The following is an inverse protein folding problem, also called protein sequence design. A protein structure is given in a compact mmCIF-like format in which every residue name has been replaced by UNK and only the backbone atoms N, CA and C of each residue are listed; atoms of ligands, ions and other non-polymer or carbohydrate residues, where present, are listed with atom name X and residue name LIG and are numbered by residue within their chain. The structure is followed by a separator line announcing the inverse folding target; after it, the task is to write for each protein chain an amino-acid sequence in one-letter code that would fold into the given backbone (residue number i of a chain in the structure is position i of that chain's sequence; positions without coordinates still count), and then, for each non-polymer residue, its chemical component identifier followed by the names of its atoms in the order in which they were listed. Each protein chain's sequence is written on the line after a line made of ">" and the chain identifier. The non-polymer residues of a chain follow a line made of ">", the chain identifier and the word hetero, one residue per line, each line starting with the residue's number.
data_IF_321263908726
#
_entry.id   IF_321263908726
#
_cell.length_a   1.000
_cell.length_b   1.000
_cell.length_c   1.000
_cell.angle_alpha   90.00
_cell.angle_beta   90.00
_cell.angle_gamma   90.00
#
_symmetry.space_group_name_H-M   'P 1'
#
loop_
_entity.id
_entity.type
_entity.pdbx_description
1 polymer ?
#
# COMPACT_ATOMS: atom_id res chain seq x y z
N UNK A 1 27.27 5.99 -5.44
CA UNK A 1 28.71 5.60 -5.79
C UNK A 1 28.18 5.58 -7.21
N UNK A 2 29.69 5.76 -7.54
CA UNK A 2 30.16 5.40 -8.92
C UNK A 2 31.17 4.25 -9.09
N UNK A 3 30.93 3.06 -9.65
CA UNK A 3 31.48 2.28 -9.46
C UNK A 3 32.38 1.84 -10.81
N UNK A 4 31.87 2.38 -11.97
CA UNK A 4 32.46 2.02 -12.98
C UNK A 4 32.61 3.52 -13.97
N UNK A 5 33.65 3.80 -14.84
CA UNK A 5 33.58 4.84 -15.87
C UNK A 5 34.69 5.36 -16.08
N UNK A 6 34.89 6.27 -17.66
CA UNK A 6 36.23 6.22 -18.41
C UNK A 6 36.21 7.45 -18.11
N UNK A 7 36.97 8.53 -17.71
CA UNK A 7 36.85 10.19 -17.25
C UNK A 7 37.88 10.80 -18.33
N UNK A 8 37.81 11.47 -19.02
CA UNK A 8 38.52 12.41 -20.18
C UNK A 8 38.19 14.09 -20.26
N UNK A 9 38.95 14.71 -20.71
CA UNK A 9 38.95 15.91 -20.86
C UNK A 9 40.21 17.37 -20.58
N UNK A 10 39.80 18.25 -20.37
CA UNK A 10 41.18 19.19 -19.97
C UNK A 10 40.39 19.94 -18.76
N UNK A 11 41.80 19.78 -17.61
CA UNK A 11 41.41 21.04 -16.92
C UNK A 11 42.79 21.72 -16.70
N UNK A 12 42.87 23.28 -16.71
CA UNK A 12 43.32 24.24 -16.22
C UNK A 12 43.19 24.91 -14.68
N UNK A 13 44.29 24.55 -14.09
CA UNK A 13 44.20 25.09 -12.45
C UNK A 13 45.45 26.18 -12.24
N UNK A 14 44.63 27.41 -11.54
CA UNK A 14 45.18 28.74 -11.40
C UNK A 14 45.26 28.96 -10.33
N UNK A 15 45.85 30.18 -9.40
CA UNK A 15 46.00 30.69 -8.50
C UNK A 15 46.67 29.46 -7.14
N UNK A 16 46.13 30.23 -5.57
CA UNK A 16 47.34 29.31 -4.72
C UNK A 16 47.07 27.48 -4.83
N UNK A 17 47.66 26.85 -4.68
CA UNK A 17 48.32 25.56 -4.44
C UNK A 17 46.97 24.86 -3.27
N UNK A 18 46.89 26.18 -2.35
CA UNK A 18 46.01 25.63 -1.06
C UNK A 18 44.35 26.07 -1.23
N UNK A 19 44.31 26.48 -2.70
CA UNK A 19 43.02 27.56 -2.76
C UNK A 19 42.89 27.57 -4.23
N UNK A 20 42.79 26.51 -5.42
CA UNK A 20 43.17 26.62 -6.79
C UNK A 20 41.60 27.08 -7.28
N UNK A 21 42.03 27.39 -8.35
CA UNK A 21 40.73 27.70 -9.48
C UNK A 21 40.50 26.96 -10.23
N UNK A 22 39.62 25.77 -10.73
CA UNK A 22 39.49 25.43 -12.04
C UNK A 22 39.19 26.05 -13.22
N UNK A 23 39.33 25.35 -14.51
CA UNK A 23 38.64 25.77 -15.71
C UNK A 23 38.90 24.71 -16.89
N UNK A 24 37.78 24.53 -17.18
CA UNK A 24 37.67 23.29 -18.58
C UNK A 24 36.55 22.39 -18.27
N UNK A 25 36.96 21.13 -18.58
CA UNK A 25 35.73 20.00 -19.31
C UNK A 25 35.95 19.11 -18.94
N UNK A 26 35.33 18.33 -18.27
CA UNK A 26 35.79 16.79 -18.04
C UNK A 26 34.23 15.63 -18.51
N UNK A 27 34.32 15.15 -19.41
CA UNK A 27 33.54 13.91 -20.05
C UNK A 27 33.70 12.68 -19.52
N UNK A 28 32.34 11.89 -19.09
CA UNK A 28 32.51 10.49 -18.41
C UNK A 28 31.81 9.87 -19.17
N UNK A 29 32.60 8.70 -18.94
CA UNK A 29 31.42 8.41 -20.35
C UNK A 29 31.74 6.81 -19.72
N UNK A 30 30.69 5.39 -20.21
CA UNK A 30 29.61 4.42 -19.66
C UNK A 30 30.24 4.32 -18.54
N UNK A 31 29.70 5.62 -17.42
CA UNK A 31 29.61 5.69 -16.16
C UNK A 31 28.53 4.74 -15.28
N UNK A 32 28.42 3.87 -14.01
CA UNK A 32 27.55 3.00 -13.37
C UNK A 32 28.04 3.35 -12.69
N UNK A 33 26.17 3.85 -12.15
CA UNK A 33 26.03 4.16 -10.21
C UNK A 33 25.12 3.43 -9.23
N UNK A 34 25.46 2.99 -8.27
CA UNK A 34 24.38 2.91 -7.68
C UNK A 34 23.85 3.47 -6.39
N UNK A 35 22.73 3.51 -6.16
CA UNK A 35 22.05 4.66 -4.81
C UNK A 35 21.50 3.52 -3.59
N UNK A 36 21.91 3.69 -2.48
CA UNK A 36 21.26 2.61 -1.19
C UNK A 36 19.80 2.55 -1.70
N UNK A 37 19.18 3.65 -1.49
CA UNK A 37 17.21 3.93 -2.25
C UNK A 37 16.64 3.25 -3.22
N UNK A 38 17.52 3.15 -4.40
CA UNK A 38 17.20 2.77 -5.82
C UNK A 38 17.94 1.30 -6.13
N UNK A 39 16.75 -0.12 -6.29
CA UNK A 39 17.62 -1.42 -6.05
C UNK A 39 17.80 -1.33 -7.46
N UNK A 40 18.11 -0.81 -8.63
CA UNK A 40 18.91 -1.09 -9.76
C UNK A 40 20.10 -0.47 -9.92
N UNK A 41 20.84 -0.79 -10.71
CA UNK A 41 22.37 -0.08 -11.34
C UNK A 41 21.80 0.91 -11.91
N UNK A 42 22.05 2.19 -11.78
CA UNK A 42 21.75 3.11 -12.59
C UNK A 42 22.98 3.53 -13.81
N UNK A 43 22.60 3.14 -14.85
CA UNK A 43 23.51 3.16 -16.26
C UNK A 43 23.45 1.94 -17.24
N UNK A 44 24.72 1.75 -18.22
CA UNK A 44 26.18 2.81 -18.32
C UNK A 44 25.57 3.97 -19.21
N UNK A 45 26.17 5.75 -18.35
CA UNK A 45 25.84 6.34 -18.54
C UNK A 45 26.96 7.52 -19.16
N UNK A 46 26.32 8.58 -19.97
CA UNK A 46 27.81 9.62 -20.29
C UNK A 46 26.86 10.91 -19.75
N UNK A 47 28.76 11.70 -18.67
CA UNK A 47 27.99 12.80 -18.22
C UNK A 47 29.23 13.98 -18.75
N UNK A 48 28.72 15.15 -18.40
CA UNK A 48 29.51 16.41 -18.34
C UNK A 48 30.27 17.00 -17.25
N UNK A 49 30.70 17.32 -16.72
CA UNK A 49 31.49 18.46 -15.62
C UNK A 49 32.19 19.03 -16.74
N UNK A 50 31.46 20.79 -16.16
CA UNK A 50 31.82 21.80 -16.30
C UNK A 50 32.41 22.54 -15.33
N UNK A 51 33.80 23.20 -15.49
CA UNK A 51 34.41 23.65 -14.35
C UNK A 51 34.75 25.29 -14.75
N UNK A 52 34.39 26.11 -13.74
CA UNK A 52 34.47 27.47 -13.91
C UNK A 52 34.61 28.27 -12.39
N UNK A 53 36.07 28.45 -12.35
CA UNK A 53 36.65 29.35 -11.26
C UNK A 53 36.34 28.52 -10.38
N UNK A 54 35.71 28.25 -9.13
CA UNK A 54 35.39 27.29 -7.57
C UNK A 54 34.12 26.69 -8.01
N UNK A 55 33.55 26.81 -9.19
CA UNK A 55 32.19 25.97 -9.55
C UNK A 55 32.37 24.83 -10.56
N UNK A 56 31.89 23.61 -10.18
CA UNK A 56 31.74 22.52 -11.06
C UNK A 56 30.63 22.30 -11.24
N UNK A 57 30.19 22.36 -12.26
CA UNK A 57 28.39 21.92 -13.18
C UNK A 57 28.38 20.79 -13.66
N UNK A 58 27.34 19.91 -12.84
CA UNK A 58 27.24 18.64 -13.43
C UNK A 58 26.00 18.67 -14.43
N UNK A 59 26.14 18.90 -16.05
CA UNK A 59 25.08 19.18 -16.78
C UNK A 59 24.14 17.93 -16.76
N UNK A 60 23.20 18.65 -17.61
CA UNK A 60 21.88 17.59 -17.41
C UNK A 60 22.20 16.26 -17.84
N UNK A 61 22.25 15.19 -17.28
CA UNK A 61 22.32 13.60 -17.28
C UNK A 61 20.76 12.73 -17.47
N UNK A 62 20.60 12.52 -18.62
CA UNK A 62 19.60 11.27 -18.48
C UNK A 62 19.90 10.00 -19.12
N UNK A 63 19.20 9.78 -17.34
CA UNK A 63 19.54 8.02 -16.64
C UNK A 63 18.16 7.16 -17.23
N UNK A 64 18.10 6.33 -18.36
CA UNK A 64 16.90 5.28 -17.90
C UNK A 64 16.94 4.22 -16.84
N UNK A 65 15.81 4.00 -16.01
CA UNK A 65 15.29 3.22 -15.25
C UNK A 65 14.58 2.28 -15.31
N UNK A 66 13.72 1.33 -15.09
CA UNK A 66 12.90 0.33 -15.15
C UNK A 66 11.39 1.29 -14.76
N UNK A 67 11.46 2.70 -13.79
CA UNK A 67 10.60 3.44 -13.86
C UNK A 67 10.17 4.38 -15.05
N UNK A 68 11.25 4.05 -16.16
CA UNK A 68 11.40 5.16 -17.03
C UNK A 68 12.59 6.35 -17.23
N UNK A 69 12.83 7.70 -17.79
CA UNK A 69 13.48 8.45 -17.63
C UNK A 69 13.84 9.67 -16.62
N UNK A 70 15.13 9.71 -16.21
CA UNK A 70 15.40 10.55 -14.99
C UNK A 70 16.64 11.41 -15.79
N UNK A 71 16.41 12.63 -15.08
CA UNK A 71 17.30 13.81 -15.49
C UNK A 71 18.13 13.85 -14.24
N UNK A 72 19.15 13.90 -13.95
CA UNK A 72 19.89 14.41 -12.75
C UNK A 72 20.92 15.40 -13.42
N UNK A 73 21.20 16.68 -12.61
CA UNK A 73 22.20 17.64 -13.28
C UNK A 73 22.45 18.79 -11.01
N UNK A 74 23.56 19.87 -11.65
CA UNK A 74 23.57 20.07 -10.10
C UNK A 74 24.66 21.08 -10.40
N UNK A 75 25.13 21.37 -9.50
CA UNK A 75 26.16 22.29 -9.36
C UNK A 75 27.05 22.35 -7.54
N UNK A 76 28.32 22.25 -7.67
CA UNK A 76 28.94 21.84 -6.31
C UNK A 76 30.35 23.34 -6.46
N UNK A 77 30.20 23.69 -5.03
CA UNK A 77 31.46 24.02 -5.04
C UNK A 77 32.27 24.13 -4.31
N UNK A 78 33.34 24.44 -4.51
CA UNK A 78 35.07 23.93 -3.97
C UNK A 78 35.53 25.49 -3.39
N UNK A 79 36.06 24.96 -2.00
CA UNK A 79 37.08 25.98 -1.28
C UNK A 79 38.27 25.11 -0.88
N UNK A 80 39.34 25.24 -1.12
CA UNK A 80 40.61 24.60 -0.94
C UNK A 80 40.69 22.91 -0.85
N UNK A 81 40.00 22.40 -1.81
CA UNK A 81 39.66 21.30 -2.11
C UNK A 81 38.27 20.48 -1.68
N UNK A 82 37.87 21.19 -0.61
CA UNK A 82 36.46 20.81 -0.26
C UNK A 82 35.26 21.25 -0.71
N UNK A 83 34.31 20.35 -0.42
CA UNK A 83 32.77 20.96 -1.27
C UNK A 83 32.50 21.52 -0.09
N UNK A 84 32.31 23.08 0.03
CA UNK A 84 31.13 24.08 0.81
C UNK A 84 30.05 23.89 0.37
N UNK A 85 29.31 24.28 -0.98
CA UNK A 85 28.24 23.74 -1.21
C UNK A 85 27.50 22.93 -2.60
N UNK A 86 26.80 22.28 -2.09
CA UNK A 86 26.24 21.52 -3.56
C UNK A 86 24.97 21.24 -3.39
N UNK A 87 24.27 21.26 -4.75
CA UNK A 87 23.26 21.71 -5.02
C UNK A 87 22.96 20.75 -6.43
N UNK A 88 21.94 19.44 -6.03
CA UNK A 88 21.46 18.21 -6.80
C UNK A 88 20.12 18.23 -7.28
N UNK A 89 20.04 18.08 -8.63
CA UNK A 89 18.52 18.30 -8.70
C UNK A 89 18.06 16.81 -9.59
N UNK A 90 16.83 16.30 -9.32
CA UNK A 90 16.65 15.31 -10.17
C UNK A 90 15.15 15.57 -10.27
N UNK A 91 14.87 15.24 -11.50
CA UNK A 91 13.11 15.36 -12.20
C UNK A 91 13.11 14.35 -13.25
N UNK A 92 11.91 13.83 -13.19
CA UNK A 92 11.52 12.22 -14.06
C UNK A 92 10.72 12.60 -15.24
N UNK A 93 10.60 14.29 -15.10
CA UNK A 93 9.50 14.95 -16.07
C UNK A 93 8.26 14.37 -16.34
N UNK A 94 6.93 13.64 -17.22
CA UNK A 94 5.77 13.45 -16.96
C UNK A 94 6.14 12.45 -17.25
N UNK A 95 6.54 11.67 -18.02
CA UNK A 95 6.58 10.31 -18.42
C UNK A 95 7.65 9.34 -17.60
N UNK A 96 8.74 9.97 -17.36
CA UNK A 96 9.51 8.95 -16.37
C UNK A 96 8.87 8.57 -14.92
N UNK A 97 10.22 8.04 -13.90
CA UNK A 97 9.96 7.44 -12.85
C UNK A 97 10.74 6.43 -12.24
N UNK A 98 11.43 7.25 -10.99
CA UNK A 98 12.31 6.22 -10.17
C UNK A 98 11.74 5.15 -9.21
N UNK A 99 11.96 3.89 -9.59
CA UNK A 99 11.80 3.20 -8.71
C UNK A 99 12.52 3.11 -7.43
N UNK A 100 12.05 3.20 -6.10
CA UNK A 100 12.70 3.51 -4.62
C UNK A 100 12.09 2.56 -3.82
N UNK A 101 13.23 1.12 -3.48
CA UNK A 101 12.86 0.37 -2.02
C UNK A 101 13.76 0.90 -1.06
N UNK A 102 12.68 1.41 0.09
CA UNK A 102 13.67 1.57 1.34
C UNK A 102 12.85 1.37 2.04
N UNK A 103 13.66 1.61 3.53
CA UNK A 103 13.26 1.69 4.73
C UNK A 103 13.81 3.24 5.08
N UNK A 104 12.24 3.72 5.38
CA UNK A 104 12.91 5.27 6.36
C UNK A 104 12.55 5.07 7.62
N UNK A 105 13.01 4.22 8.52
CA UNK A 105 12.73 4.43 9.73
C UNK A 105 11.63 3.76 10.32
N UNK A 106 11.47 2.65 9.90
CA UNK A 106 10.04 1.51 10.19
C UNK A 106 9.08 2.14 8.83
N UNK A 107 9.17 2.78 8.17
CA UNK A 107 8.43 3.04 6.92
C UNK A 107 9.11 2.57 5.40
N UNK A 108 8.30 0.73 5.18
CA UNK A 108 8.86 0.60 4.15
C UNK A 108 8.02 0.88 2.85
N UNK A 109 8.73 1.74 2.14
CA UNK A 109 8.17 2.11 0.70
C UNK A 109 9.09 1.05 -0.28
N UNK A 110 8.47 0.59 -1.37
CA UNK A 110 8.00 -0.37 -2.44
C UNK A 110 7.81 0.27 -3.78
N UNK A 111 8.51 1.34 -4.74
CA UNK A 111 7.59 1.80 -5.67
C UNK A 111 8.04 2.72 -6.13
N UNK A 112 7.14 3.61 -7.00
CA UNK A 112 7.69 4.18 -7.92
C UNK A 112 7.43 5.99 -7.84
N UNK A 113 8.48 6.94 -7.79
CA UNK A 113 8.01 8.27 -7.27
C UNK A 113 8.54 9.22 -8.48
N UNK A 114 7.63 9.58 -8.84
CA UNK A 114 7.69 11.01 -10.02
C UNK A 114 7.60 11.98 -9.85
N UNK A 115 8.42 13.31 -10.56
CA UNK A 115 8.49 14.22 -9.71
C UNK A 115 10.03 15.04 -10.10
N UNK A 116 10.26 16.08 -8.96
CA UNK A 116 11.13 16.45 -9.40
C UNK A 116 11.79 17.23 -7.38
N UNK A 117 13.10 16.97 -7.10
CA UNK A 117 13.56 16.62 -5.78
C UNK A 117 14.81 17.61 -6.02
N UNK A 118 14.95 18.71 -4.95
CA UNK A 118 16.55 19.18 -4.72
C UNK A 118 16.91 18.23 -3.71
N UNK A 119 18.24 18.57 -3.91
CA UNK A 119 18.78 17.70 -2.36
C UNK A 119 20.28 19.03 -2.51
N UNK A 120 20.41 19.83 -1.58
CA UNK A 120 21.49 20.71 -0.88
C UNK A 120 22.29 20.31 -0.01
N UNK A 121 23.57 20.35 -0.21
CA UNK A 121 24.43 20.15 1.05
C UNK A 121 24.98 21.34 1.69
N UNK A 122 25.18 22.32 2.92
CA UNK A 122 26.19 23.38 3.17
C UNK A 122 26.01 23.09 4.19
N UNK A 123 27.09 23.35 5.12
CA UNK A 123 27.58 23.64 6.55
C UNK A 123 27.54 22.65 7.42
N UNK A 124 27.39 20.99 6.98
CA UNK A 124 26.81 19.68 7.48
C UNK A 124 25.23 19.81 7.43
N UNK A 125 24.64 20.65 6.66
CA UNK A 125 23.34 20.58 6.71
C UNK A 125 23.02 19.76 5.46
N UNK A 126 22.52 19.10 5.42
CA UNK A 126 21.33 18.22 4.19
C UNK A 126 19.98 19.02 4.15
N UNK A 127 19.64 19.56 2.84
CA UNK A 127 18.24 19.94 2.88
C UNK A 127 17.54 19.39 1.41
N UNK A 128 16.06 18.59 1.55
CA UNK A 128 15.83 17.97 0.38
C UNK A 128 14.28 18.42 0.25
N UNK A 129 14.02 19.06 -0.75
CA UNK A 129 12.91 19.76 -1.16
C UNK A 129 12.31 19.62 -2.07
N UNK A 130 10.78 19.04 -2.27
CA UNK A 130 10.26 18.81 -3.69
C UNK A 130 8.84 18.48 -3.77
N UNK A 131 8.25 18.08 -5.05
CA UNK A 131 6.72 16.93 -5.33
C UNK A 131 7.21 16.04 -5.98
N UNK A 132 6.55 14.96 -5.04
CA UNK A 132 6.93 13.98 -5.60
C UNK A 132 5.26 13.43 -5.66
N UNK A 133 5.22 12.65 -6.83
CA UNK A 133 3.88 11.61 -7.16
C UNK A 133 4.19 10.16 -6.51
N UNK A 134 3.48 9.52 -6.21
CA UNK A 134 4.00 8.06 -5.95
C UNK A 134 2.91 7.37 -6.48
N UNK A 135 3.37 6.33 -7.40
CA UNK A 135 2.59 5.49 -8.31
C UNK A 135 3.49 3.81 -8.48
N UNK A 136 2.16 3.36 -8.26
CA UNK A 136 2.88 1.73 -8.24
C UNK A 136 3.44 1.34 -6.98
N UNK A 137 3.39 1.58 -5.66
CA UNK A 137 3.93 2.34 -4.59
C UNK A 137 3.32 1.59 -3.51
N UNK A 138 4.08 0.51 -2.73
CA UNK A 138 3.71 0.23 -1.40
C UNK A 138 4.18 0.92 -0.39
N UNK A 139 3.35 1.02 0.65
CA UNK A 139 3.82 1.73 2.26
C UNK A 139 3.20 0.96 3.37
N UNK A 140 4.33 -0.02 3.84
CA UNK A 140 3.92 -0.38 4.86
C UNK A 140 4.67 0.39 6.36
N UNK A 141 3.66 0.38 7.02
CA UNK A 141 4.14 0.45 9.03
C UNK A 141 4.64 -0.10 9.45
N UNK A 142 5.38 -0.66 10.04
CA UNK A 142 5.50 -1.29 10.93
C UNK A 142 5.14 -1.18 12.66
N UNK A 143 5.03 -1.81 13.52
CA UNK A 143 4.59 -1.64 14.75
C UNK A 143 5.26 -0.92 15.80
N UNK A 144 7.24 -0.98 15.03
CA UNK A 144 7.76 -0.30 16.20
C UNK A 144 7.72 1.21 15.63
N UNK A 145 7.49 1.68 14.76
CA UNK A 145 6.99 3.19 14.80
C UNK A 145 5.67 3.63 15.50
N UNK A 146 5.29 2.64 16.26
CA UNK A 146 3.90 3.05 16.66
C UNK A 146 3.91 3.29 18.89
N UNK A 147 5.32 2.73 18.69
CA UNK A 147 5.90 2.70 20.45
C UNK A 147 6.92 3.71 20.48
N UNK A 148 6.84 3.96 21.73
CA UNK A 148 7.68 5.53 22.36
C UNK A 148 9.34 4.99 22.17
N UNK A 149 9.62 4.44 21.32
CA UNK A 149 11.18 3.66 21.63
C UNK A 149 11.90 3.82 20.36
N UNK A 150 12.28 4.65 19.97
CA UNK A 150 13.48 5.11 18.64
C UNK A 150 14.15 6.74 19.35
N UNK A 151 15.05 5.87 19.77
CA UNK A 151 16.58 7.30 20.02
C UNK A 151 17.01 7.23 19.07
N UNK A 152 16.87 8.89 18.74
CA UNK A 152 17.42 9.23 17.74
C UNK A 152 18.83 9.13 17.30
N UNK A 153 19.12 8.20 16.68
CA UNK A 153 20.81 8.37 16.00
C UNK A 153 21.30 9.66 16.10
N UNK A 154 22.70 10.13 16.88
CA UNK A 154 22.82 10.65 17.05
C UNK A 154 23.54 11.08 15.54
N UNK A 155 22.91 11.96 15.04
CA UNK A 155 23.54 12.42 13.32
C UNK A 155 24.80 13.27 13.43
N UNK A 156 26.09 13.33 12.80
CA UNK A 156 27.04 14.20 12.78
C UNK A 156 26.33 15.18 11.97
N UNK A 157 25.05 15.14 10.99
CA UNK A 157 24.56 15.95 9.69
C UNK A 157 23.58 16.20 9.95
N UNK A 158 23.14 17.41 9.73
CA UNK A 158 21.69 17.79 10.41
C UNK A 158 21.11 17.80 8.67
N UNK A 159 19.54 17.28 9.18
CA UNK A 159 18.59 17.14 7.70
C UNK A 159 17.64 17.81 8.54
N UNK A 160 16.96 18.88 6.92
CA UNK A 160 16.00 19.26 6.37
C UNK A 160 15.15 18.85 5.61
N UNK A 161 14.30 18.23 5.83
CA UNK A 161 13.02 17.97 4.43
C UNK A 161 12.12 19.28 4.44
N UNK A 162 11.32 18.94 3.29
CA UNK A 162 10.12 19.28 2.70
C UNK A 162 9.81 18.98 1.55
N UNK A 163 8.96 18.00 1.64
CA UNK A 163 8.51 17.13 0.94
C UNK A 163 7.05 17.14 0.83
N UNK A 164 6.56 17.64 -0.98
CA UNK A 164 4.58 17.48 -0.93
C UNK A 164 5.18 15.74 -1.68
N UNK A 165 4.49 14.66 -0.87
CA UNK A 165 3.87 13.53 -2.16
C UNK A 165 2.87 13.68 -2.43
N UNK A 166 2.42 13.47 -3.60
CA UNK A 166 0.60 13.35 -4.13
C UNK A 166 0.55 11.60 -4.53
N UNK A 167 -0.85 11.36 -4.11
CA UNK A 167 -1.11 9.72 -4.66
C UNK A 167 -1.66 9.56 -5.84
N UNK A 168 -0.02 9.22 -6.65
CA UNK A 168 -0.70 8.82 -8.16
C UNK A 168 -1.55 6.79 -8.30
N UNK A 169 -2.06 6.75 -9.50
CA UNK A 169 -2.26 5.02 -9.54
C UNK A 169 -1.38 4.07 -8.53
N UNK A 170 -2.25 2.88 -8.29
CA UNK A 170 -1.85 2.07 -6.90
C UNK A 170 -0.78 2.32 -5.94
N UNK A 171 -1.20 3.40 -4.82
CA UNK A 171 -0.60 3.37 -3.64
C UNK A 171 -1.17 2.77 -2.87
N UNK A 172 -0.47 1.70 -2.67
CA UNK A 172 -1.59 1.29 -1.26
C UNK A 172 -0.25 1.37 0.18
N UNK A 173 -1.57 0.85 0.83
CA UNK A 173 -1.06 1.02 2.43
C UNK A 173 -1.50 -0.18 2.86
N UNK A 174 -0.35 -1.05 3.63
CA UNK A 174 -0.46 -1.89 4.84
C UNK A 174 0.17 -1.63 6.04
N UNK A 175 -0.67 -2.12 7.10
CA UNK A 175 -0.17 -2.63 8.02
C UNK A 175 -0.73 -3.63 9.33
N UNK A 176 -0.12 -4.06 10.18
CA UNK A 176 1.34 -3.81 10.53
C UNK A 176 2.47 -4.20 9.73
N UNK A 177 2.24 -4.71 8.84
CA UNK A 177 3.27 -5.98 8.12
C UNK A 177 2.90 -6.22 7.00
N UNK A 178 3.52 -6.86 6.05
CA UNK A 178 3.16 -7.31 4.63
C UNK A 178 2.82 -8.91 4.79
N UNK A 179 3.01 -9.81 5.60
CA UNK A 179 3.46 -10.84 5.83
C UNK A 179 1.87 -11.14 6.82
N UNK A 180 1.81 -10.21 7.50
CA UNK A 180 0.30 -10.44 8.59
C UNK A 180 -0.33 -9.10 8.24
N UNK A 181 -0.79 -8.65 7.37
CA UNK A 181 -1.54 -7.16 7.16
C UNK A 181 -3.13 -7.38 7.83
N UNK A 182 -3.19 -6.52 9.14
CA UNK A 182 -4.72 -6.30 9.33
C UNK A 182 -5.32 -5.77 8.78
N UNK A 183 -5.02 -4.39 7.86
CA UNK A 183 -4.83 -3.66 6.99
C UNK A 183 -4.35 -3.12 5.81
N UNK A 184 -5.40 -3.57 4.73
CA UNK A 184 -4.62 -3.74 3.52
C UNK A 184 -5.48 -2.63 2.50
N UNK A 185 -4.90 -1.41 1.86
CA UNK A 185 -5.87 -0.51 1.75
C UNK A 185 -5.13 0.34 0.51
N UNK A 186 -5.96 1.24 -0.50
CA UNK A 186 -5.82 1.62 -1.42
C UNK A 186 -5.53 3.14 -1.46
N UNK A 187 -4.91 3.89 -1.73
CA UNK A 187 -5.03 5.74 -1.72
C UNK A 187 -6.27 5.74 -3.15
N UNK A 188 -7.01 6.99 -2.91
CA UNK A 188 -7.41 7.82 -3.18
C UNK A 188 -6.28 8.87 -4.44
N UNK A 189 -6.72 9.11 -5.32
CA UNK A 189 -5.94 9.94 -6.73
C UNK A 189 -5.98 11.26 -6.20
N UNK A 190 -4.32 11.63 -6.07
CA UNK A 190 -4.23 13.03 -6.17
C UNK A 190 -4.70 13.42 -4.88
N UNK A 191 -4.68 12.44 -3.65
CA UNK A 191 -4.59 12.84 -2.24
C UNK A 191 -3.00 13.68 -1.68
N UNK A 192 -2.80 14.38 -1.18
CA UNK A 192 -1.38 15.21 -0.49
C UNK A 192 -1.07 14.70 0.91
N UNK A 193 0.38 14.35 0.81
CA UNK A 193 0.75 14.21 2.39
C UNK A 193 2.15 14.98 2.03
N UNK A 194 1.79 16.07 3.30
CA UNK A 194 3.19 16.66 3.57
C UNK A 194 4.32 16.24 4.60
N UNK A 195 5.47 16.04 4.42
CA UNK A 195 6.90 15.83 5.33
C UNK A 195 7.46 16.63 5.34
N UNK A 196 7.55 17.11 6.60
CA UNK A 196 8.50 18.25 6.99
C UNK A 196 9.60 17.53 7.97
N UNK A 197 10.86 17.60 7.96
CA UNK A 197 11.43 17.02 9.23
C UNK A 197 12.76 18.06 8.94
N UNK A 198 13.34 18.59 10.44
CA UNK A 198 14.15 19.47 11.04
C UNK A 198 14.75 18.97 11.99
N UNK A 199 15.55 17.82 11.89
CA UNK A 199 16.52 17.73 12.88
C UNK A 199 17.21 18.63 13.76
N UNK A 200 17.47 19.75 13.70
CA UNK A 200 18.25 20.80 14.63
C UNK A 200 16.62 21.12 15.52
N UNK A 201 15.75 21.58 15.05
CA UNK A 201 14.85 21.75 15.78
C UNK A 201 14.17 20.79 16.49
N UNK A 202 14.50 19.75 16.24
CA UNK A 202 13.30 18.35 17.05
C UNK A 202 12.00 18.79 16.09
N UNK A 203 11.84 18.83 15.08
CA UNK A 203 10.73 19.65 14.42
C UNK A 203 10.38 18.21 13.36
N UNK A 204 9.63 17.40 13.05
CA UNK A 204 9.13 16.51 12.86
C UNK A 204 7.44 16.65 12.44
N UNK A 205 6.90 16.98 11.13
CA UNK A 205 5.77 16.90 10.53
C UNK A 205 5.08 15.82 9.52
N UNK A 206 4.52 15.07 9.67
CA UNK A 206 3.70 14.57 8.60
C UNK A 206 2.61 14.97 8.75
N UNK A 207 1.81 15.18 7.81
CA UNK A 207 0.31 16.17 7.56
C UNK A 207 -0.13 15.58 6.41
N UNK A 208 -1.60 14.72 6.36
CA UNK A 208 -2.67 14.61 5.10
C UNK A 208 -3.55 13.78 5.06
N UNK A 209 -4.94 14.32 4.65
CA UNK A 209 -5.58 13.30 4.52
C UNK A 209 -5.92 12.59 3.32
N UNK A 210 -5.64 11.04 3.62
CA UNK A 210 -5.61 9.97 2.36
C UNK A 210 -7.13 9.23 2.53
N UNK A 211 -7.48 9.81 1.52
CA UNK A 211 -9.46 9.25 0.87
C UNK A 211 -8.84 7.83 0.97
N UNK A 212 -9.55 6.79 1.47
CA UNK A 212 -9.35 5.33 0.77
C UNK A 212 -10.52 4.90 -0.45
N UNK A 213 -9.90 4.05 -1.38
CA UNK A 213 -10.65 4.02 -2.62
C UNK A 213 -11.25 2.72 -2.32
N UNK A 214 -11.16 1.59 -1.73
CA UNK A 214 -10.71 0.63 -1.47
C UNK A 214 -9.44 -0.49 -0.58
N UNK A 215 -10.47 -1.46 0.01
CA UNK A 215 -9.58 -2.57 0.42
C UNK A 215 -9.75 -3.61 1.04
N UNK A 216 -8.89 -4.55 2.28
CA UNK A 216 -9.58 -5.32 3.34
C UNK A 216 -8.91 -5.12 4.65
N UNK A 217 -10.20 -5.84 5.57
CA UNK A 217 -9.23 -5.42 6.69
C UNK A 217 -9.46 -7.13 7.10
N UNK A 218 -8.50 -7.07 7.77
CA UNK A 218 -8.81 -8.61 8.29
C UNK A 218 -8.86 -8.63 9.93
N UNK A 219 -10.00 -9.27 10.03
CA UNK A 219 -10.51 -9.51 11.61
C UNK A 219 -11.27 -10.79 11.63
N UNK A 220 -10.70 -11.57 13.09
CA UNK A 220 -11.18 -12.94 13.83
C UNK A 220 -11.33 -13.89 12.21
N UNK A 221 -10.29 -13.87 11.73
CA UNK A 221 -9.99 -15.07 10.49
C UNK A 221 -10.84 -14.46 9.29
N UNK A 222 -11.46 -13.36 9.17
CA UNK A 222 -12.41 -13.07 8.72
C UNK A 222 -11.34 -11.46 7.58
N UNK A 223 -12.23 -11.53 6.20
CA UNK A 223 -11.67 -10.66 5.37
C UNK A 223 -13.30 -9.58 5.25
N UNK A 224 -13.16 -7.81 5.83
CA UNK A 224 -13.95 -7.49 5.56
C UNK A 224 -13.57 -6.34 4.30
N UNK A 225 -14.46 -6.45 2.99
CA UNK A 225 -13.94 -5.52 1.70
C UNK A 225 -14.29 -4.19 2.05
N UNK A 226 -13.11 -3.52 2.45
CA UNK A 226 -13.32 -1.93 2.76
C UNK A 226 -13.87 -1.28 1.56
N UNK A 227 -14.99 -0.75 2.32
CA UNK A 227 -16.11 0.11 1.07
C UNK A 227 -15.82 1.58 1.37
N UNK A 228 -15.27 1.98 2.24
CA UNK A 228 -14.92 3.78 2.13
C UNK A 228 -14.44 4.01 3.44
N UNK A 229 -13.11 5.24 3.68
CA UNK A 229 -12.38 5.84 4.44
C UNK A 229 -11.71 6.42 4.15
N UNK A 230 -11.14 7.06 5.70
CA UNK A 230 -9.70 7.76 5.36
C UNK A 230 -8.94 7.54 6.45
N UNK A 231 -7.51 8.07 5.99
CA UNK A 231 -6.45 7.94 7.15
C UNK A 231 -5.89 9.36 6.91
N UNK A 232 -5.99 9.74 8.82
CA UNK A 232 -5.99 11.19 8.68
C UNK A 232 -3.96 10.94 9.76
N UNK A 233 -3.46 11.96 8.64
CA UNK A 233 -1.81 11.84 9.32
C UNK A 233 -1.74 13.52 9.88
N UNK A 234 -1.76 13.68 11.09
CA UNK A 234 -1.55 14.60 12.02
C UNK A 234 0.10 14.22 12.91
N UNK A 235 0.98 13.38 12.29
CA UNK A 235 1.87 13.25 13.04
C UNK A 235 3.07 14.26 13.63
N UNK A 236 3.09 14.68 14.95
CA UNK A 236 4.02 15.69 15.33
C UNK A 236 5.52 14.86 16.38
N UNK A 237 6.77 14.95 16.40
CA UNK A 237 7.51 14.74 17.12
C UNK A 237 8.21 12.65 17.02
N UNK A 238 8.14 12.38 18.04
CA UNK A 238 8.21 10.60 18.27
C UNK A 238 7.32 9.82 18.05
N UNK A 239 5.79 10.24 17.67
CA UNK A 239 4.67 9.33 18.01
C UNK A 239 4.39 9.47 16.04
N UNK A 240 4.20 8.07 15.61
CA UNK A 240 3.95 8.05 14.28
C UNK A 240 2.49 7.35 14.59
N UNK A 241 1.35 7.78 14.96
CA UNK A 241 0.21 6.71 14.89
C UNK A 241 -1.12 7.47 13.97
N UNK A 242 -1.27 7.57 13.08
CA UNK A 242 -2.24 7.98 11.81
C UNK A 242 -4.00 7.64 12.21
N UNK A 243 -4.54 8.48 12.48
CA UNK A 243 -6.08 7.87 12.50
C UNK A 243 -6.27 7.31 11.36
N UNK A 244 -7.17 6.05 11.46
CA UNK A 244 -8.00 5.63 10.78
C UNK A 244 -9.91 5.82 10.56
N UNK A 245 -10.84 6.20 10.03
CA UNK A 245 -11.98 5.87 9.39
C UNK A 245 -12.22 4.89 8.67
N UNK A 246 -12.89 3.76 8.77
CA UNK A 246 -13.26 3.27 7.91
C UNK A 246 -14.33 2.19 8.16
N UNK A 247 -15.07 2.04 7.01
CA UNK A 247 -16.29 1.25 6.73
C UNK A 247 -16.05 -0.27 5.63
N UNK A 248 -15.83 -1.20 6.30
CA UNK A 248 -15.95 -2.46 5.76
C UNK A 248 -16.92 -3.60 6.10
N UNK A 249 -17.63 -4.00 5.48
CA UNK A 249 -18.30 -5.11 4.79
C UNK A 249 -17.82 -6.68 4.66
N UNK A 250 -18.44 -8.24 5.09
CA UNK A 250 -18.60 -8.93 4.61
C UNK A 250 -20.10 -9.61 4.93
N UNK A 251 -20.16 -10.68 4.55
CA UNK A 251 -21.31 -11.46 3.99
C UNK A 251 -21.27 -13.24 4.40
N UNK A 252 -22.36 -12.87 5.27
CA UNK A 252 -22.65 -14.13 5.90
C UNK A 252 -23.95 -14.83 5.52
N UNK A 253 -23.80 -16.28 5.17
CA UNK A 253 -25.52 -17.24 5.12
C UNK A 253 -25.84 -17.90 6.89
N UNK A 254 -26.36 -17.39 7.06
CA UNK A 254 -27.38 -17.91 8.55
C UNK A 254 -28.28 -18.84 8.04
N UNK A 255 -28.92 -19.58 9.19
CA UNK A 255 -30.42 -20.49 8.84
C UNK A 255 -31.25 -19.74 8.36
N UNK A 256 -31.47 -18.63 8.88
CA UNK A 256 -32.18 -17.38 8.51
C UNK A 256 -32.38 -16.65 7.48
N UNK A 257 -31.56 -16.57 6.44
CA UNK A 257 -30.92 -16.36 5.43
C UNK A 257 -29.63 -15.10 5.43
N UNK A 258 -29.48 -14.13 4.07
CA UNK A 258 -28.20 -13.58 3.96
C UNK A 258 -27.73 -12.17 5.02
N UNK A 259 -26.81 -12.38 6.00
CA UNK A 259 -26.51 -11.51 6.85
C UNK A 259 -25.46 -10.30 6.19
N UNK A 260 -25.66 -9.20 6.28
CA UNK A 260 -24.36 -7.91 5.81
C UNK A 260 -23.91 -7.87 7.26
N UNK A 261 -22.33 -7.82 7.49
CA UNK A 261 -21.80 -7.78 8.76
C UNK A 261 -21.05 -6.10 8.59
N UNK A 262 -20.87 -5.13 8.89
CA UNK A 262 -20.20 -4.23 9.06
C UNK A 262 -19.35 -4.16 10.02
N UNK A 263 -17.71 -3.82 9.46
CA UNK A 263 -16.89 -3.33 10.54
C UNK A 263 -16.86 -1.99 10.37
N UNK A 264 -16.80 -1.32 11.20
CA UNK A 264 -16.66 0.30 11.73
C UNK A 264 -15.31 0.45 12.60
N UNK A 265 -14.38 1.58 11.82
CA UNK A 265 -13.26 1.72 12.70
C UNK A 265 -13.91 2.92 12.53
N UNK A 266 -14.33 4.16 13.64
CA UNK A 266 -14.28 5.79 13.50
C UNK A 266 -13.41 6.64 14.42
N UNK A 267 -12.61 7.48 13.40
CA UNK A 267 -11.85 8.27 14.01
C UNK A 267 -10.45 7.62 15.04
N UNK A 268 -10.39 5.72 14.91
CA UNK A 268 -9.44 5.18 15.48
C UNK A 268 -8.31 5.22 15.23
N UNK A 269 -7.05 5.32 16.90
CA UNK A 269 -5.56 5.49 16.02
C UNK A 269 -5.75 4.27 15.57
N UNK A 270 -4.24 4.01 14.22
CA UNK A 270 -3.85 2.38 14.28
C UNK A 270 -3.34 1.68 15.35
N UNK A 271 -2.80 2.48 16.25
CA UNK A 271 -1.80 1.52 17.39
C UNK A 271 -3.68 0.88 18.56
N UNK A 272 -4.46 1.43 18.44
CA UNK A 272 -5.44 1.15 19.25
C UNK A 272 -6.80 0.59 18.65
N UNK A 273 -6.33 -0.01 16.99
CA UNK A 273 -7.02 -0.61 16.40
C UNK A 273 -8.58 -1.07 17.11
N UNK A 274 -9.58 -0.73 17.04
CA UNK A 274 -11.02 -1.81 17.95
C UNK A 274 -12.14 -1.40 17.24
N UNK A 275 -12.00 -2.32 16.05
CA UNK A 275 -13.50 -1.56 15.09
C UNK A 275 -14.68 -2.37 15.78
N UNK A 276 -16.15 -1.61 15.41
CA UNK A 276 -17.15 -2.03 16.06
C UNK A 276 -17.94 -2.63 15.18
N UNK A 277 -18.80 -4.42 15.71
CA UNK A 277 -19.59 -4.27 13.97
C UNK A 277 -21.05 -4.10 14.46
N UNK A 278 -21.42 -4.00 12.91
CA UNK A 278 -23.16 -3.47 13.45
C UNK A 278 -23.52 -4.78 12.22
N UNK A 279 -24.86 -5.25 11.78
CA UNK A 279 -25.46 -6.22 10.96
C UNK A 279 -26.74 -6.00 10.30
N UNK A 280 -27.14 -6.19 9.16
CA UNK A 280 -28.54 -5.85 8.40
C UNK A 280 -28.72 -7.33 7.74
N UNK A 281 -29.75 -7.81 8.43
CA UNK A 281 -30.61 -7.59 9.06
C UNK A 281 -29.42 -7.67 10.78
N UNK A 282 -30.86 -6.65 11.14
CA UNK A 282 -29.57 -6.18 13.08
C UNK A 282 -30.22 -7.65 13.97
N UNK A 283 -28.64 -7.85 13.85
CA UNK A 283 -28.59 -9.33 15.42
C UNK A 283 -27.91 -8.70 16.24
N UNK A 284 -27.85 -9.24 17.27
CA UNK A 284 -26.70 -8.94 18.53
C UNK A 284 -25.48 -9.21 18.21
N UNK A 285 -24.58 -8.56 19.75
CA UNK A 285 -23.08 -9.00 19.37
C UNK A 285 -22.86 -10.24 19.49
N UNK A 286 -23.16 -11.09 20.02
CA UNK A 286 -22.97 -12.25 19.94
C UNK A 286 -23.53 -13.20 19.08
N UNK A 287 -24.28 -12.95 18.29
CA UNK A 287 -24.67 -13.71 17.05
C UNK A 287 -23.54 -13.42 16.17
N UNK A 288 -23.28 -12.12 16.10
CA UNK A 288 -22.38 -11.36 15.24
C UNK A 288 -21.26 -12.00 15.77
N UNK A 289 -19.95 -12.31 16.48
CA UNK A 289 -19.46 -12.70 17.06
C UNK A 289 -19.36 -14.41 16.65
N UNK A 290 -20.72 -15.10 16.99
CA UNK A 290 -20.48 -16.65 16.69
C UNK A 290 -20.58 -16.54 15.13
N UNK A 291 -21.44 -15.57 14.27
CA UNK A 291 -21.21 -15.83 12.68
C UNK A 291 -19.66 -15.65 12.29
N UNK A 292 -18.63 -14.79 12.46
CA UNK A 292 -17.06 -14.05 12.15
C UNK A 292 -16.51 -15.62 12.81
N UNK A 293 -16.82 -16.46 13.68
CA UNK A 293 -16.14 -17.30 13.99
C UNK A 293 -15.22 -17.19 15.78
N UNK A 294 -15.82 -16.20 16.10
CA UNK A 294 -15.56 -15.63 17.95
C UNK A 294 -15.84 -16.66 19.11
N UNK A 295 -16.71 -17.85 18.80
CA UNK A 295 -16.71 -18.83 19.62
C UNK A 295 -16.05 -19.41 20.68
N UNK A 296 -14.62 -19.55 19.74
CA UNK A 296 -13.29 -20.00 20.35
C UNK A 296 -12.62 -18.46 21.45
N UNK A 297 -13.02 -17.59 21.31
CA UNK A 297 -12.65 -16.06 21.95
C UNK A 297 -13.79 -15.94 23.18
N UNK A 298 -14.77 -16.35 23.61
CA UNK A 298 -16.16 -16.47 24.41
C UNK A 298 -15.36 -17.38 26.00
N UNK A 299 -14.07 -18.08 25.58
CA UNK A 299 -13.60 -18.86 26.94
C UNK A 299 -12.68 -17.76 27.68
N UNK A 300 -12.37 -16.75 27.43
CA UNK A 300 -11.85 -15.37 27.28
C UNK A 300 -12.56 -14.45 28.09
N UNK A 301 -13.57 -14.97 29.26
CA UNK A 301 -13.78 -13.55 29.55
C UNK A 301 -12.61 -12.83 30.04
N UNK A 302 -12.86 -11.76 30.02
CA UNK A 302 -12.70 -10.51 30.96
C UNK A 302 -13.32 -9.22 29.90
N UNK A 303 -13.55 -8.13 30.16
CA UNK A 303 -13.77 -6.88 29.21
C UNK A 303 -12.66 -5.74 29.46
N UNK A 304 -11.98 -6.13 28.62
CA UNK A 304 -10.62 -5.45 28.48
C UNK A 304 -10.77 -6.17 27.11
N UNK A 305 -10.30 -4.66 26.22
CA UNK A 305 -9.67 -4.59 24.88
C UNK A 305 -8.72 -5.00 24.10
N UNK A 306 -8.94 -6.06 23.61
CA UNK A 306 -8.61 -6.86 22.44
C UNK A 306 -6.90 -6.50 22.21
N UNK A 307 -6.37 -6.56 22.55
CA UNK A 307 -5.04 -5.81 22.39
C UNK A 307 -4.05 -6.77 21.07
N UNK A 308 -3.77 -6.14 20.34
CA UNK A 308 -3.65 -6.08 19.15
C UNK A 308 -2.37 -7.55 19.24
N UNK A 309 -1.26 -7.65 19.83
CA UNK A 309 -0.29 -8.76 20.51
C UNK A 309 -1.07 -9.69 20.63
N UNK A 310 -2.35 -10.04 21.49
CA UNK A 310 -3.09 -11.25 21.81
C UNK A 310 -4.19 -11.85 20.29
N UNK A 311 -4.15 -10.50 19.18
CA UNK A 311 -5.20 -11.50 17.90
C UNK A 311 -4.25 -11.88 16.85
N UNK A 312 -2.90 -11.46 17.38
CA UNK A 312 -1.71 -11.81 16.55
C UNK A 312 -1.29 -13.44 16.73
N UNK A 313 -1.52 -13.47 18.41
CA UNK A 313 -1.30 -14.42 18.46
C UNK A 313 -2.15 -15.43 18.66
N UNK A 314 -3.12 -15.24 17.85
CA UNK A 314 -4.44 -16.39 18.19
C UNK A 314 -4.21 -16.70 17.08
N UNK A 315 -3.97 -16.07 15.92
CA UNK A 315 -4.17 -17.01 14.27
C UNK A 315 -3.10 -17.79 14.00
N UNK A 316 -3.24 -18.84 15.00
CA UNK A 316 -2.60 -19.93 14.99
C UNK A 316 -2.91 -20.58 13.39
N UNK A 317 -3.20 -20.39 12.91
CA UNK A 317 -3.69 -20.64 11.09
C UNK A 317 -3.14 -19.87 10.22
N UNK A 318 -1.69 -20.38 9.86
CA UNK A 318 -0.96 -19.56 8.95
C UNK A 318 -1.83 -19.17 7.28
N UNK A 319 -1.86 -17.52 7.76
CA UNK A 319 -2.17 -16.88 6.39
C UNK A 319 -1.04 -16.76 5.84
N UNK A 320 -0.41 -17.54 5.07
CA UNK A 320 0.50 -18.43 3.98
C UNK A 320 -0.14 -17.58 2.49
N UNK A 321 -0.38 -16.17 2.55
CA UNK A 321 -0.69 -15.93 1.07
C UNK A 321 0.83 -15.87 0.25
N UNK A 322 0.79 -16.79 -0.22
CA UNK A 322 2.01 -17.03 -0.71
C UNK A 322 2.97 -15.79 -1.83
N UNK A 323 3.42 -15.58 -1.97
CA UNK A 323 4.50 -14.85 -3.10
C UNK A 323 3.54 -15.43 -4.83
N UNK A 324 3.34 -16.86 -4.58
CA UNK A 324 3.04 -16.95 -5.49
C UNK A 324 1.86 -16.29 -6.28
N UNK A 325 0.68 -16.17 -5.03
CA UNK A 325 -0.79 -15.69 -5.16
C UNK A 325 -0.44 -14.19 -5.52
N UNK A 326 0.78 -13.27 -5.12
CA UNK A 326 0.89 -11.93 -5.35
C UNK A 326 1.26 -11.83 -6.92
N UNK A 327 2.68 -12.37 -6.99
CA UNK A 327 3.13 -12.82 -8.40
C UNK A 327 1.42 -12.55 -9.40
N UNK A 328 0.94 -13.25 -9.58
CA UNK A 328 -0.49 -13.89 -10.13
C UNK A 328 -1.21 -12.55 -10.34
N UNK A 329 -1.62 -12.17 -8.77
CA UNK A 329 -2.21 -10.60 -8.57
C UNK A 329 -1.70 -9.70 -9.44
N UNK A 330 -0.43 -9.30 -9.32
CA UNK A 330 0.11 -8.35 -10.27
C UNK A 330 -0.01 -8.77 -11.47
N UNK A 331 0.39 -9.92 -11.68
CA UNK A 331 0.19 -9.95 -13.73
C UNK A 331 -1.09 -9.79 -13.93
N UNK A 332 -2.05 -10.50 -13.26
CA UNK A 332 -3.68 -10.19 -13.45
C UNK A 332 -4.04 -8.73 -13.73
N UNK A 333 -3.48 -7.90 -12.91
CA UNK A 333 -3.43 -6.42 -12.46
C UNK A 333 -2.94 -5.72 -13.93
N UNK A 334 -1.76 -6.00 -14.04
CA UNK A 334 -1.19 -5.43 -15.33
C UNK A 334 -1.84 -5.99 -16.74
N UNK A 335 -2.12 -6.85 -16.86
CA UNK A 335 -2.62 -7.83 -18.27
C UNK A 335 -3.71 -7.47 -18.47
N UNK A 336 -4.61 -7.16 -17.41
CA UNK A 336 -6.45 -6.11 -17.49
C UNK A 336 -5.82 -5.07 -17.39
N UNK A 337 -5.19 -4.47 -17.05
CA UNK A 337 -4.95 -2.91 -16.69
C UNK A 337 -5.84 -2.69 -15.47
N UNK A 338 -6.23 -2.99 -14.41
CA UNK A 338 -7.11 -2.88 -13.33
C UNK A 338 -6.49 -2.30 -12.41
N UNK A 339 -7.22 -1.16 -11.53
CA UNK A 339 -6.52 -0.77 -10.46
C UNK A 339 -6.72 -1.37 -9.40
N UNK A 340 -7.47 -2.43 -9.45
CA UNK A 340 -7.25 -3.65 -8.09
C UNK A 340 -7.37 -4.82 -9.28
N UNK A 341 -6.86 -5.69 -8.14
CA UNK A 341 -6.99 -7.53 -8.43
C UNK A 341 -6.28 -8.38 -7.40
N UNK A 342 -7.24 -8.72 -6.12
CA UNK A 342 -6.80 -9.49 -5.38
C UNK A 342 -7.55 -10.72 -5.74
N UNK A 343 -6.69 -12.09 -4.85
CA UNK A 343 -7.17 -13.31 -4.55
C UNK A 343 -6.88 -13.55 -3.37
N UNK A 344 -8.38 -14.03 -2.63
CA UNK A 344 -8.20 -14.69 -1.41
C UNK A 344 -8.34 -16.18 -1.81
N UNK A 345 -7.33 -17.20 -1.10
CA UNK A 345 -8.12 -18.69 -1.09
C UNK A 345 -7.41 -19.60 0.05
N UNK A 346 -8.24 -19.97 0.38
CA UNK A 346 -8.05 -20.93 1.53
C UNK A 346 -7.64 -22.81 1.17
N UNK A 347 -7.23 -22.87 -0.13
CA UNK A 347 -6.87 -24.68 -0.79
C UNK A 347 -5.75 -24.84 0.37
N UNK A 348 -5.05 -24.34 0.54
CA UNK A 348 -3.54 -25.08 0.79
C UNK A 348 -4.21 -25.23 2.50
N UNK A 349 -4.91 -24.55 3.24
CA UNK A 349 -5.72 -24.92 4.51
C UNK A 349 -6.68 -26.28 4.51
N UNK A 350 -7.31 -25.46 3.29
CA UNK A 350 -8.22 -26.87 3.31
C UNK A 350 -7.84 -28.61 2.87
N UNK A 351 -6.82 -28.12 1.92
CA UNK A 351 -6.24 -29.61 1.73
C UNK A 351 -5.68 -30.36 2.22
N UNK A 352 -4.71 -29.32 4.08
CA UNK A 352 -4.00 -29.73 4.63
C UNK A 352 -5.14 -30.34 6.22
N UNK A 353 -5.95 -29.55 5.88
CA UNK A 353 -7.55 -30.19 6.78
C UNK A 353 -7.50 -31.55 6.76
N UNK A 354 -7.91 -31.87 5.14
CA UNK A 354 -7.97 -33.52 5.16
C UNK A 354 -6.67 -34.59 5.63
N UNK A 355 -5.72 -34.18 5.53
CA UNK A 355 -4.49 -34.82 5.37
C UNK A 355 -4.29 -35.07 6.92
N UNK A 356 -5.40 -33.98 7.74
CA UNK A 356 -4.87 -34.45 9.16
C UNK A 356 -6.05 -35.22 9.87
N UNK A 357 -7.48 -35.17 9.19
CA UNK A 357 -8.55 -35.89 9.78
C UNK A 357 -8.30 -37.12 9.50
N UNK A 358 -8.23 -38.34 10.75
CA UNK A 358 -8.12 -39.69 10.44
C UNK A 358 -9.03 -40.04 9.96
N UNK A 359 -8.70 -40.78 9.11
CA UNK A 359 -10.38 -42.21 7.97
C UNK A 359 -10.91 -42.68 8.96
N UNK A 360 -10.63 -42.82 10.12
CA UNK A 360 -11.65 -43.32 11.02
C UNK A 360 -13.28 -43.45 11.44
N UNK A 361 -13.35 -41.85 11.35
CA UNK A 361 -14.33 -41.02 11.77
C UNK A 361 -15.41 -40.95 10.18
N UNK A 362 -15.29 -41.29 8.99
CA UNK A 362 -16.04 -40.95 7.90
C UNK A 362 -17.49 -41.07 7.87
N UNK A 363 -18.68 -41.08 8.39
CA UNK A 363 -19.50 -41.80 7.97
C UNK A 363 -19.84 -42.12 6.39
N UNK A 364 -20.25 -43.52 5.83
CA UNK A 364 -20.21 -44.08 4.66
C UNK A 364 -21.31 -43.39 3.84
N UNK A 365 -21.92 -42.17 3.83
CA UNK A 365 -22.90 -41.03 3.22
C UNK A 365 -21.97 -40.26 2.21
N UNK A 366 -20.79 -40.06 2.77
CA UNK A 366 -20.00 -38.24 1.96
C UNK A 366 -18.72 -38.91 1.53
N UNK A 367 -19.12 -39.45 0.30
CA UNK A 367 -17.53 -39.93 -0.33
C UNK A 367 -17.99 -39.50 -1.98
N UNK A 368 -17.61 -37.81 -2.15
CA UNK A 368 -17.14 -37.68 -3.01
C UNK A 368 -16.51 -35.85 -2.61
N UNK A 369 -14.72 -35.79 -2.52
CA UNK A 369 -14.07 -34.35 -2.63
C UNK A 369 -14.54 -33.98 -3.52
N UNK A 370 -15.66 -32.85 -3.23
CA UNK A 370 -15.91 -31.36 -4.19
C UNK A 370 -15.09 -30.48 -4.50
N UNK A 371 -14.86 -30.22 -5.47
CA UNK A 371 -13.62 -29.38 -5.89
C UNK A 371 -14.27 -27.89 -5.25
N UNK A 372 -15.53 -27.81 -4.93
CA UNK A 372 -16.10 -26.87 -3.59
C UNK A 372 -15.65 -27.27 -2.27
N UNK A 373 -15.26 -28.02 -1.52
CA UNK A 373 -14.74 -28.17 -0.37
C UNK A 373 -12.83 -27.71 -0.92
N UNK A 374 -12.25 -27.89 -1.06
CA UNK A 374 -10.97 -27.10 -1.85
C UNK A 374 -11.29 -25.31 -2.59
N UNK A 375 -11.59 -25.23 -2.61
CA UNK A 375 -12.43 -23.74 -3.14
C UNK A 375 -12.90 -22.91 -2.20
N UNK A 376 -13.62 -23.85 -1.20
CA UNK A 376 -14.30 -22.81 -0.01
C UNK A 376 -13.89 -21.60 0.20
N UNK A 377 -14.70 -20.43 0.63
CA UNK A 377 -14.04 -19.32 1.03
C UNK A 377 -12.21 -18.45 0.49
N UNK A 378 -12.91 -19.08 -1.15
CA UNK A 378 -12.23 -18.10 -2.06
C UNK A 378 -12.68 -17.26 -2.58
N UNK A 379 -12.11 -15.90 -2.66
CA UNK A 379 -12.75 -14.83 -3.20
C UNK A 379 -11.87 -14.37 -4.32
N UNK A 380 -12.32 -14.08 -5.61
CA UNK A 380 -11.68 -12.65 -6.50
C UNK A 380 -12.39 -11.07 -6.05
N UNK A 381 -11.37 -9.94 -6.07
CA UNK A 381 -11.79 -9.05 -6.16
C UNK A 381 -11.18 -8.36 -7.05
N UNK A 382 -11.85 -8.05 -8.62
CA UNK A 382 -11.45 -6.90 -9.74
C UNK A 382 -11.98 -5.54 -9.26
N UNK A 383 -11.12 -4.21 -10.04
CA UNK A 383 -11.78 -2.90 -9.40
C UNK A 383 -10.78 -2.17 -10.73
N UNK A 384 -11.48 -1.32 -11.47
CA UNK A 384 -11.55 -0.17 -12.10
C UNK A 384 -11.81 0.88 -12.06
N UNK A 385 -10.75 1.87 -12.21
CA UNK A 385 -11.27 3.41 -12.15
C UNK A 385 -11.36 3.58 -13.87
N UNK A 386 -13.16 4.41 -14.21
CA UNK A 386 -13.30 4.95 -14.95
C UNK A 386 -12.75 6.40 -14.79
N UNK A 387 -11.67 6.78 -15.19
CA UNK A 387 -11.48 8.45 -14.91
C UNK A 387 -11.31 8.83 -13.63
N UNK A 388 -11.84 10.02 -13.08
CA UNK A 388 -11.45 10.28 -11.47
C UNK A 388 -13.02 9.66 -10.43
N UNK A 389 -13.93 9.85 -10.99
CA UNK A 389 -15.02 10.10 -10.66
C UNK A 389 -15.71 8.44 -10.58
N UNK A 390 -15.45 7.65 -11.62
CA UNK A 390 -16.11 6.59 -11.41
C UNK A 390 -15.35 5.19 -11.28
N UNK A 391 -16.11 4.34 -10.53
CA UNK A 391 -15.35 2.88 -9.84
C UNK A 391 -16.24 1.98 -10.04
N UNK A 392 -15.85 0.91 -11.26
CA UNK A 392 -16.53 -0.56 -11.37
C UNK A 392 -15.79 -1.66 -10.72
N UNK A 393 -16.35 -2.28 -9.79
CA UNK A 393 -15.98 -3.31 -9.06
C UNK A 393 -16.49 -4.68 -9.48
N UNK A 394 -16.16 -5.55 -9.49
CA UNK A 394 -16.58 -7.43 -9.25
C UNK A 394 -15.95 -8.13 -8.35
N UNK A 395 -16.76 -8.92 -7.51
CA UNK A 395 -16.67 -9.69 -6.45
C UNK A 395 -16.96 -10.98 -6.67
N UNK A 396 -16.11 -12.09 -6.80
CA UNK A 396 -16.40 -13.03 -7.26
C UNK A 396 -16.08 -13.87 -5.89
N UNK A 397 -17.23 -14.61 -4.89
CA UNK A 397 -17.29 -15.76 -3.94
C UNK A 397 -17.57 -17.24 -4.43
N UNK A 398 -16.14 -18.11 -3.75
CA UNK A 398 -16.65 -19.73 -4.08
C UNK A 398 -16.90 -20.07 -2.46
N UNK A 399 -17.88 -21.05 -2.68
CA UNK A 399 -17.96 -21.59 -1.56
C UNK A 399 -18.59 -23.01 -1.68
N UNK A 400 -18.36 -24.15 -0.71
CA UNK A 400 -18.62 -25.40 -0.11
C UNK A 400 -20.49 -25.32 -0.80
N UNK A 401 -20.62 -26.10 -1.64
CA UNK A 401 -22.08 -26.18 -1.39
C UNK A 401 -22.38 -27.63 -0.08
N UNK A 402 -23.56 -27.21 0.44
CA UNK A 402 -23.65 -28.19 1.72
C UNK A 402 -24.76 -29.76 0.58
N UNK A 403 -24.07 -30.52 1.10
CA UNK A 403 -24.38 -32.24 -0.27
C UNK A 403 -26.06 -31.82 0.10
N UNK A 404 -26.52 -31.55 1.74
CA UNK A 404 -28.10 -32.15 1.92
C UNK A 404 -28.89 -30.95 1.74
N UNK A 405 -28.58 -29.95 1.28
CA UNK A 405 -29.71 -28.60 0.67
C UNK A 405 -29.84 -28.83 -0.29
N UNK A 406 -28.76 -28.94 -1.63
CA UNK A 406 -28.80 -28.77 -3.29
C UNK A 406 -29.62 -29.75 -3.86
N UNK A 407 -30.90 -29.54 -4.36
CA UNK A 407 -31.52 -30.44 -5.43
C UNK A 407 -30.92 -30.36 -6.74
N UNK A 408 -29.71 -29.46 -7.26
CA UNK A 408 -29.33 -29.41 -8.55
C UNK A 408 -27.88 -29.27 -8.27
N UNK A 409 -26.87 -30.21 -8.56
CA UNK A 409 -25.56 -30.53 -8.58
C UNK A 409 -25.50 -29.38 -9.78
N UNK A 410 -24.61 -28.09 -8.96
CA UNK A 410 -24.13 -27.15 -9.93
C UNK A 410 -22.25 -27.72 -9.81
N UNK A 411 -21.63 -27.54 -10.80
CA UNK A 411 -20.51 -27.45 -11.34
C UNK A 411 -19.78 -27.66 -9.76
N UNK A 412 -18.85 -28.91 -10.10
CA UNK A 412 -18.41 -29.76 -8.68
C UNK A 412 -18.51 -29.29 -7.50
N UNK A 413 -20.03 -28.85 -7.36
CA UNK A 413 -20.63 -28.46 -5.81
C UNK A 413 -19.84 -27.31 -5.39
N UNK A 414 -19.71 -26.28 -5.83
CA UNK A 414 -18.95 -25.13 -6.00
C UNK A 414 -19.96 -23.99 -5.98
N UNK A 415 -20.60 -23.63 -4.96
CA UNK A 415 -21.44 -22.15 -5.06
C UNK A 415 -20.61 -20.58 -5.32
N UNK A 416 -21.23 -19.96 -6.42
CA UNK A 416 -20.41 -19.03 -6.67
C UNK A 416 -21.63 -17.73 -6.86
N UNK A 417 -21.01 -17.28 -5.98
CA UNK A 417 -21.42 -15.66 -5.74
C UNK A 417 -21.46 -14.47 -6.30
N UNK A 418 -21.57 -13.96 -7.05
CA UNK A 418 -20.72 -12.37 -7.75
C UNK A 418 -21.74 -11.47 -7.44
N UNK A 419 -20.54 -10.12 -7.17
CA UNK A 419 -21.28 -8.97 -7.29
C UNK A 419 -20.65 -8.23 -8.17
N UNK A 420 -21.43 -7.42 -9.00
CA UNK A 420 -20.81 -5.75 -9.96
C UNK A 420 -20.89 -5.38 -8.50
N UNK A 421 -20.42 -4.14 -8.63
CA UNK A 421 -20.33 -2.72 -7.69
C UNK A 421 -20.08 -1.48 -8.58
N UNK A 422 -20.94 -0.33 -9.14
CA UNK A 422 -20.44 0.51 -9.93
C UNK A 422 -20.41 2.04 -9.10
N UNK A 423 -19.63 2.38 -8.77
CA UNK A 423 -19.48 3.65 -7.83
C UNK A 423 -19.29 5.00 -8.43
N UNK A 424 -20.52 6.24 -8.53
CA UNK A 424 -20.11 7.40 -9.00
C UNK A 424 -20.06 8.15 -8.45
N UNK A 425 -18.63 9.01 -7.96
CA UNK A 425 -18.76 10.48 -6.95
C UNK A 425 -19.26 11.80 -8.10
N UNK A 426 -19.98 12.13 -7.51
CA UNK A 426 -20.33 13.21 -8.12
C UNK A 426 -19.74 14.32 -7.06
N UNK A 427 -19.93 16.14 -7.25
CA UNK A 427 -19.71 17.10 -6.56
C UNK A 427 -20.90 17.10 -5.35
N UNK A 428 -22.41 16.56 -5.22
CA UNK A 428 -23.11 16.38 -4.89
C UNK A 428 -23.19 15.05 -3.60
N UNK A 429 -23.17 14.21 -4.21
CA UNK A 429 -23.21 13.23 -3.46
C UNK A 429 -23.08 11.69 -4.34
N UNK A 430 -22.71 11.12 -3.69
CA UNK A 430 -21.99 9.63 -4.26
C UNK A 430 -23.35 8.51 -4.58
N UNK A 431 -23.71 8.27 -5.66
CA UNK A 431 -24.56 7.16 -6.29
C UNK A 431 -23.91 5.88 -6.61
N UNK A 432 -24.39 4.81 -5.37
CA UNK A 432 -23.23 3.41 -5.71
C UNK A 432 -24.73 2.91 -6.27
N UNK A 433 -24.63 2.28 -7.37
CA UNK A 433 -25.10 0.79 -7.63
C UNK A 433 -24.59 -0.80 -7.14
N UNK A 434 -25.18 -2.02 -6.40
CA UNK A 434 -24.87 -3.01 -6.62
C UNK A 434 -25.55 -3.78 -7.19
N UNK A 435 -25.06 -4.94 -8.13
CA UNK A 435 -25.99 -5.70 -8.69
C UNK A 435 -25.76 -7.18 -7.97
N UNK A 436 -25.97 -7.85 -7.72
CA UNK A 436 -25.81 -9.37 -7.17
C UNK A 436 -26.96 -10.68 -7.49
N UNK A 437 -26.34 -10.88 -9.21
CA UNK A 437 -27.22 -12.10 -9.55
C UNK A 437 -27.84 -13.14 -8.75
N UNK A 438 -28.44 -13.43 -7.99
CA UNK A 438 -28.74 -14.80 -7.40
C UNK A 438 -30.15 -15.09 -7.89
N UNK A 439 -30.66 -14.65 -8.38
CA UNK A 439 -32.19 -15.05 -9.25
C UNK A 439 -31.63 -14.64 -10.80
N UNK A 440 -31.22 -15.52 -11.45
CA UNK A 440 -30.95 -15.66 -13.35
C UNK A 440 -32.92 -15.00 -13.86
N UNK A 441 -33.63 -15.57 -12.96
CA UNK A 441 -35.16 -15.44 -13.69
C UNK A 441 -35.43 -14.01 -13.25
N UNK A 442 -34.86 -13.04 -12.65
CA UNK A 442 -35.50 -11.75 -12.02
C UNK A 442 -33.99 -10.83 -12.03
N UNK A 443 -33.43 -10.78 -13.01
CA UNK A 443 -32.14 -10.28 -13.24
C UNK A 443 -32.75 -8.48 -13.55
N UNK A 444 -31.97 -8.18 -12.58
CA UNK A 444 -32.36 -6.72 -12.34
C UNK A 444 -33.36 -5.58 -11.40
N UNK A 445 -34.22 -6.90 -11.07
CA UNK A 445 -35.63 -6.38 -10.20
C UNK A 445 -35.45 -6.00 -8.79
N UNK A 446 -34.74 -7.40 -8.80
CA UNK A 446 -34.43 -7.64 -6.86
C UNK A 446 -33.16 -7.80 -6.25
N UNK A 447 -32.44 -7.97 -7.50
CA UNK A 447 -31.00 -8.78 -7.43
C UNK A 447 -30.16 -7.02 -7.39
N UNK A 448 -30.72 -5.87 -7.40
CA UNK A 448 -30.20 -4.70 -7.28
C UNK A 448 -30.09 -3.92 -5.74
N UNK A 449 -29.12 -3.17 -5.56
CA UNK A 449 -29.19 -2.10 -4.35
C UNK A 449 -28.23 -0.97 -5.21
N UNK A 450 -29.76 0.51 -5.18
CA UNK A 450 -28.86 1.61 -5.41
C UNK A 450 -29.23 2.35 -3.85
N UNK A 451 -27.77 3.01 -3.93
CA UNK A 451 -27.36 3.50 -2.40
C UNK A 451 -27.21 4.93 -3.09
N UNK A 452 -28.24 6.07 -2.29
CA UNK A 452 -27.00 7.51 -2.21
C UNK A 452 -27.10 8.08 -1.04
N UNK A 453 -25.83 8.08 -0.84
CA UNK A 453 -24.79 9.13 -0.06
C UNK A 453 -24.41 10.63 -0.33
N UNK A 454 -25.18 11.16 0.50
CA UNK A 454 -24.73 13.17 0.39
C UNK A 454 -24.13 13.13 1.75
N UNK A 455 -23.43 14.00 1.51
CA UNK A 455 -23.14 15.02 3.21
C UNK A 455 -23.41 16.53 2.36
N UNK A 456 -24.08 16.90 3.45
CA UNK A 456 -23.74 18.46 3.67
C UNK A 456 -22.93 18.94 4.56
N UNK A 457 -21.76 19.40 4.31
CA UNK A 457 -21.10 20.34 5.12
C UNK A 457 -22.05 21.53 4.95
N UNK A 458 -22.04 22.24 6.03
CA UNK A 458 -22.15 23.86 6.14
C UNK A 458 -20.80 24.79 7.20
#
# INVERSE_FOLDING_TARGET
>A
RIDEGVVQGTLSMEGFLQDPSFSGELSVDSAKARLSIVPEDLGPFSARLSFKDKTVTLNPVTLTTRGGTVQVGGSFELERYELVNTSIWVDTGPTGGLRIDANFNGVLVDGIGKGRVVIEVQDQEVRISGKVIASNTKITLGEELLSEQASPPVQDMRLSVDLSIETGKLVEFVWPTDNFPIIRTYAALGQTLRIQVDTQNGYFLVRGNIGIRGGQVYYFDRIFYLREGKIVFNERGDRFDPVISARAEIRENTQTGLVRIYLVADNTRLSQFSPRFESDPSLSQLEIFTLLGGGNLLTLGTQEAVNLSSALLLTSDLFLQSEIIRAFERDMRNRFNLDLFSIRTQIFQNVLSEMLIPQESVPVNQTVPSLGRYLDKSSVFLGKYLGSDLFLEYLIQLRAEDPLTSNIRRFGGIGIESEVVFEWKTPFFTLEWSLRPRNPEELFIRDNTLSFRWRFSY
#
